data_IF_274839454448
#
_entry.id   IF_274839454448
#
_cell.length_a   1.000
_cell.length_b   1.000
_cell.length_c   1.000
_cell.angle_alpha   90.00
_cell.angle_beta   90.00
_cell.angle_gamma   90.00
#
_symmetry.space_group_name_H-M   'P 1'
#
loop_
_entity.id
_entity.type
_entity.pdbx_description
1 polymer ?
#
# COMPACT_ATOMS: atom_id res chain seq x y z
N UNK A 1 25.66 27.27 21.79
CA UNK A 1 24.34 27.72 21.61
C UNK A 1 24.87 28.63 20.40
N UNK A 2 25.54 28.10 19.49
CA UNK A 2 25.87 29.28 18.39
C UNK A 2 25.71 28.30 17.00
N UNK A 3 25.47 26.82 16.70
CA UNK A 3 25.72 26.01 15.44
C UNK A 3 24.35 25.16 14.58
N UNK A 4 23.36 25.63 15.70
CA UNK A 4 21.92 25.37 15.75
C UNK A 4 20.96 26.40 14.17
N UNK A 5 21.75 27.44 14.30
CA UNK A 5 21.27 28.56 13.04
C UNK A 5 22.14 28.19 12.01
N UNK A 6 23.25 28.12 11.47
CA UNK A 6 23.89 27.67 10.42
C UNK A 6 23.66 26.21 9.49
N UNK A 7 23.13 25.54 10.20
CA UNK A 7 22.01 23.99 9.74
C UNK A 7 20.21 25.03 9.12
N UNK A 8 19.88 25.80 9.39
CA UNK A 8 18.60 26.34 8.84
C UNK A 8 18.81 27.07 8.06
N UNK A 9 19.69 27.43 7.90
CA UNK A 9 20.54 28.84 6.24
C UNK A 9 20.41 27.98 5.15
N UNK A 10 21.07 26.65 5.53
CA UNK A 10 21.20 25.89 4.35
C UNK A 10 20.21 25.16 3.51
N UNK A 11 19.24 25.11 4.55
CA UNK A 11 18.14 24.43 3.83
C UNK A 11 17.20 25.33 2.64
N UNK A 12 17.45 26.86 3.19
CA UNK A 12 16.50 27.95 2.25
C UNK A 12 17.54 28.21 1.18
N UNK A 13 18.52 28.02 1.02
CA UNK A 13 19.10 28.34 -0.95
C UNK A 13 18.12 27.31 -2.32
N UNK A 14 16.54 27.07 -1.99
CA UNK A 14 15.81 27.05 -3.16
C UNK A 14 16.63 27.57 -4.69
N UNK A 15 17.11 26.98 -5.27
CA UNK A 15 17.02 26.89 -6.74
C UNK A 15 16.43 27.84 -7.22
N UNK A 16 16.08 29.26 -7.58
CA UNK A 16 15.38 29.30 -8.55
C UNK A 16 15.38 29.10 -9.61
N UNK A 17 14.80 27.83 -10.20
CA UNK A 17 14.83 27.44 -11.68
C UNK A 17 13.83 28.30 -12.35
N UNK A 18 14.24 29.04 -13.06
CA UNK A 18 13.11 30.05 -14.13
C UNK A 18 12.61 28.40 -15.00
N UNK A 19 11.56 27.97 -14.64
CA UNK A 19 10.81 27.04 -15.55
C UNK A 19 10.33 28.02 -16.44
N UNK A 20 10.90 27.93 -17.71
CA UNK A 20 10.80 27.58 -19.14
C UNK A 20 9.00 27.19 -19.40
N UNK A 21 8.02 27.94 -19.54
CA UNK A 21 7.02 27.64 -20.13
C UNK A 21 7.01 26.17 -21.27
N UNK A 22 7.15 24.96 -20.56
CA UNK A 22 6.98 23.90 -21.64
C UNK A 22 4.97 23.33 -21.24
N UNK A 23 4.93 23.25 -22.61
CA UNK A 23 3.41 22.70 -22.43
C UNK A 23 3.73 21.50 -22.32
N UNK A 24 3.73 20.77 -20.86
CA UNK A 24 3.60 19.83 -20.84
C UNK A 24 2.74 19.01 -20.16
N UNK A 25 1.62 18.01 -21.64
CA UNK A 25 0.61 17.62 -21.74
C UNK A 25 1.59 16.11 -20.63
N UNK A 26 0.03 16.28 -19.38
CA UNK A 26 0.32 15.43 -18.74
C UNK A 26 -0.29 14.21 -18.60
N UNK A 27 -0.18 12.63 -18.63
CA UNK A 27 -1.18 11.41 -18.74
C UNK A 27 -1.24 11.29 -17.23
N UNK A 28 -2.55 11.32 -17.02
CA UNK A 28 -3.20 10.50 -15.65
C UNK A 28 -4.03 9.30 -16.27
N UNK A 29 -3.54 8.16 -15.56
CA UNK A 29 -3.84 7.37 -15.79
C UNK A 29 -4.48 6.48 -14.37
N UNK A 30 -6.11 6.53 -14.06
CA UNK A 30 -6.68 6.36 -13.24
C UNK A 30 -7.83 4.76 -12.95
N UNK A 31 -7.29 3.74 -11.68
CA UNK A 31 -7.51 3.03 -11.98
C UNK A 31 -8.43 2.90 -10.20
N UNK A 32 -9.42 1.97 -10.53
CA UNK A 32 -10.59 2.00 -9.36
C UNK A 32 -11.07 0.19 -9.60
N UNK A 33 -10.49 -0.61 -8.27
CA UNK A 33 -11.16 -2.10 -8.24
C UNK A 33 -11.63 -2.68 -7.09
N UNK A 34 -12.33 -3.41 -7.31
CA UNK A 34 -12.78 -4.24 -6.46
C UNK A 34 -12.72 -5.49 -5.87
N UNK A 35 -12.31 -5.76 -4.67
CA UNK A 35 -11.94 -7.34 -4.97
C UNK A 35 -12.87 -7.93 -3.04
N UNK A 36 -12.96 -9.62 -3.26
CA UNK A 36 -13.01 -10.51 -2.38
C UNK A 36 -11.95 -11.25 -2.48
N UNK A 37 -11.78 -12.39 -1.55
CA UNK A 37 -11.08 -13.45 -1.14
C UNK A 37 -10.45 -13.99 -0.06
N UNK A 38 -9.61 -14.41 0.75
CA UNK A 38 -9.64 -14.95 1.64
C UNK A 38 -9.03 -14.21 2.85
N UNK A 39 -8.76 -14.45 3.92
CA UNK A 39 -7.67 -13.63 4.94
C UNK A 39 -7.44 -14.67 6.21
N UNK A 40 -6.67 -14.33 6.61
CA UNK A 40 -5.54 -15.17 7.57
C UNK A 40 -5.16 -13.84 8.38
N UNK A 41 -5.76 -14.06 9.90
CA UNK A 41 -5.22 -13.36 10.68
C UNK A 41 -4.55 -13.74 12.46
N UNK A 42 -3.70 -13.67 12.85
CA UNK A 42 -3.39 -14.21 14.01
C UNK A 42 -2.64 -12.99 14.60
N UNK A 43 -2.80 -12.45 15.72
CA UNK A 43 -2.54 -11.61 16.68
C UNK A 43 -2.32 -12.03 18.09
N UNK A 44 -1.11 -12.60 18.40
CA UNK A 44 -0.91 -12.56 19.93
C UNK A 44 -1.20 -11.79 21.16
N UNK A 45 -1.71 -10.76 20.60
CA UNK A 45 -2.14 -9.57 21.89
C UNK A 45 -3.35 -9.87 21.98
N UNK A 46 -4.33 -10.24 21.03
CA UNK A 46 -5.88 -10.50 21.21
C UNK A 46 -6.36 -12.23 21.16
N UNK A 47 -5.62 -13.27 21.02
CA UNK A 47 -5.92 -14.81 20.44
C UNK A 47 -4.32 -15.44 20.21
N UNK A 48 -4.29 -16.16 20.99
CA UNK A 48 -2.95 -17.33 20.44
C UNK A 48 -3.73 -18.28 18.87
N UNK A 49 -4.77 -18.01 18.73
CA UNK A 49 -5.57 -18.98 17.85
C UNK A 49 -5.50 -17.91 16.60
N UNK A 50 -5.16 -19.10 15.53
CA UNK A 50 -5.52 -18.03 14.25
C UNK A 50 -7.21 -17.98 13.60
N UNK A 51 -7.46 -17.55 12.82
CA UNK A 51 -8.80 -16.61 12.15
C UNK A 51 -8.71 -16.36 10.55
N UNK A 52 -9.57 -17.50 10.52
CA UNK A 52 -9.74 -17.22 8.82
C UNK A 52 -11.25 -16.90 8.42
N UNK A 53 -10.97 -16.59 7.37
CA UNK A 53 -12.82 -15.92 6.95
C UNK A 53 -12.73 -15.27 5.41
N UNK A 54 -13.36 -14.64 5.28
CA UNK A 54 -13.51 -13.72 3.70
C UNK A 54 -13.38 -12.15 3.92
N UNK A 55 -12.70 -11.25 2.97
CA UNK A 55 -12.47 -10.26 2.92
C UNK A 55 -13.16 -9.49 1.49
N UNK A 56 -12.82 -8.17 1.59
CA UNK A 56 -13.31 -7.18 0.62
C UNK A 56 -12.41 -6.19 0.70
N UNK A 57 -11.92 -5.73 -0.44
CA UNK A 57 -11.12 -4.30 -0.57
C UNK A 57 -11.41 -3.66 -1.55
N UNK A 58 -11.17 -2.32 -1.35
CA UNK A 58 -11.27 -1.53 -2.47
C UNK A 58 -9.81 -1.29 -2.91
N UNK A 59 -9.32 -0.57 -3.75
CA UNK A 59 -8.19 -0.12 -4.56
C UNK A 59 -8.49 1.03 -5.70
N UNK A 60 -8.02 2.15 -5.09
CA UNK A 60 -7.54 3.47 -6.25
C UNK A 60 -6.63 3.72 -6.51
N UNK A 61 -5.99 3.48 -7.68
CA UNK A 61 -5.05 4.18 -7.90
C UNK A 61 -4.46 5.02 -8.89
N UNK A 62 -3.98 6.31 -8.83
CA UNK A 62 -3.35 7.48 -10.05
C UNK A 62 -1.97 7.22 -10.33
N UNK A 63 -1.81 6.99 -11.53
CA UNK A 63 -0.49 7.25 -12.28
C UNK A 63 -0.29 8.47 -12.88
N UNK A 64 0.76 9.26 -12.73
CA UNK A 64 1.07 10.56 -13.40
C UNK A 64 2.16 10.53 -14.30
N UNK A 65 1.93 10.44 -15.73
CA UNK A 65 3.79 10.54 -16.60
C UNK A 65 3.36 11.69 -17.29
N UNK A 66 4.59 12.20 -17.46
CA UNK A 66 4.57 12.74 -18.60
C UNK A 66 6.01 11.97 -20.26
N UNK A 67 5.02 12.85 -21.26
CA UNK A 67 6.20 12.33 -22.40
C UNK A 67 7.13 13.04 -22.38
N UNK A 68 7.56 13.82 -21.75
CA UNK A 68 9.09 14.65 -21.82
C UNK A 68 9.73 13.65 -20.65
N UNK A 69 9.24 13.58 -19.76
CA UNK A 69 10.21 12.77 -18.53
C UNK A 69 10.22 11.36 -18.37
N UNK A 70 10.93 10.68 -18.32
CA UNK A 70 11.11 9.20 -17.97
C UNK A 70 10.64 8.76 -16.28
N UNK A 71 10.32 10.18 -15.58
CA UNK A 71 9.95 9.58 -13.94
C UNK A 71 8.20 9.70 -13.80
N UNK A 72 7.44 8.79 -13.50
CA UNK A 72 6.13 9.26 -13.06
C UNK A 72 6.01 8.85 -11.39
N UNK A 73 4.80 9.26 -11.32
CA UNK A 73 4.42 9.24 -9.83
C UNK A 73 2.93 8.37 -9.62
N UNK A 74 3.03 7.78 -8.56
CA UNK A 74 1.88 6.29 -8.36
C UNK A 74 1.15 6.91 -7.10
N UNK A 75 -0.02 7.37 -6.65
CA UNK A 75 -0.75 6.79 -5.62
C UNK A 75 -1.22 6.28 -6.27
N UNK A 76 -1.28 5.12 -4.36
CA UNK A 76 -2.69 4.29 -4.41
C UNK A 76 -3.46 4.90 -2.98
N UNK A 77 -4.43 4.00 -2.88
CA UNK A 77 -4.92 3.88 -1.64
C UNK A 77 -6.45 2.53 -1.93
N UNK A 78 -5.62 2.29 -0.68
CA UNK A 78 -6.38 0.44 -0.15
C UNK A 78 -7.10 0.61 1.01
N UNK A 79 -8.30 0.24 1.05
CA UNK A 79 -9.11 -0.03 2.00
C UNK A 79 -9.55 -1.78 2.00
N UNK A 80 -9.41 -2.30 3.02
CA UNK A 80 -9.61 -3.41 3.41
C UNK A 80 -10.69 -4.12 4.52
N UNK A 81 -11.69 -4.43 4.30
CA UNK A 81 -12.12 -5.26 5.80
C UNK A 81 -12.54 -6.24 5.76
N UNK A 82 -12.69 -7.47 6.77
CA UNK A 82 -12.24 -8.81 6.61
C UNK A 82 -13.44 -9.17 8.09
N UNK A 83 -13.80 -10.25 7.76
CA UNK A 83 -14.54 -10.89 8.85
C UNK A 83 -14.36 -12.65 8.68
N UNK A 84 -13.52 -13.04 9.87
CA UNK A 84 -12.95 -14.05 9.92
C UNK A 84 -13.12 -14.56 11.21
N UNK A 85 -12.94 -16.11 11.39
CA UNK A 85 -13.85 -17.20 12.85
C UNK A 85 -12.87 -18.16 13.36
N UNK A 86 -12.41 -18.08 14.42
CA UNK A 86 -11.50 -19.36 14.91
C UNK A 86 -12.18 -21.19 14.32
N UNK A 87 -11.00 -22.02 14.44
CA UNK A 87 -11.42 -22.98 14.09
C UNK A 87 -12.32 -23.69 14.41
N UNK A 88 -13.32 -23.45 15.66
CA UNK A 88 -14.47 -23.86 16.47
C UNK A 88 -15.32 -22.73 16.02
N UNK A 89 -15.69 -22.22 15.42
CA UNK A 89 -16.65 -21.21 15.21
C UNK A 89 -17.09 -21.03 16.40
N UNK A 90 -16.28 -20.48 17.56
CA UNK A 90 -16.71 -19.64 19.12
C UNK A 90 -16.40 -18.20 18.85
N UNK A 91 -15.44 -17.93 18.24
CA UNK A 91 -14.73 -16.10 18.05
C UNK A 91 -14.68 -15.80 16.91
N UNK A 92 -15.21 -14.58 16.53
CA UNK A 92 -15.13 -13.71 15.66
C UNK A 92 -14.44 -12.66 15.66
N UNK A 93 -13.36 -12.04 14.33
CA UNK A 93 -12.22 -11.21 14.36
C UNK A 93 -12.64 -10.50 13.21
N UNK A 94 -13.04 -9.04 13.19
CA UNK A 94 -13.29 -8.08 12.29
C UNK A 94 -11.76 -6.88 12.35
N UNK A 95 -11.45 -6.93 11.20
CA UNK A 95 -10.17 -6.29 10.95
C UNK A 95 -10.53 -5.31 9.51
N UNK A 96 -10.04 -4.38 9.79
CA UNK A 96 -10.51 -3.01 9.03
C UNK A 96 -9.41 -1.76 8.89
N UNK A 97 -8.63 -2.06 7.33
CA UNK A 97 -7.14 -1.01 7.54
C UNK A 97 -7.76 -0.21 5.98
N UNK A 98 -7.03 1.07 6.06
CA UNK A 98 -6.78 1.50 4.85
C UNK A 98 -5.48 2.26 4.98
N UNK A 99 -5.08 1.57 3.81
CA UNK A 99 -3.13 2.04 3.56
C UNK A 99 -3.73 3.03 2.34
N UNK A 100 -2.53 3.93 2.51
CA UNK A 100 -2.18 5.12 1.34
C UNK A 100 -0.88 4.80 1.09
N UNK A 101 -0.55 5.06 -0.06
CA UNK A 101 1.08 4.64 -1.00
C UNK A 101 1.29 6.03 -1.68
N UNK A 102 2.53 6.31 -1.55
CA UNK A 102 3.11 7.55 -2.44
C UNK A 102 4.37 7.02 -2.98
N UNK A 103 4.81 7.25 -4.23
CA UNK A 103 5.47 7.14 -4.99
C UNK A 103 6.13 7.25 -5.93
N UNK A 104 7.36 7.12 -6.30
CA UNK A 104 8.05 7.56 -7.73
C UNK A 104 9.23 6.70 -8.40
N UNK A 105 8.46 6.72 -9.51
CA UNK A 105 9.61 5.67 -10.80
C UNK A 105 10.09 6.01 -11.21
N UNK A 106 10.89 5.45 -12.07
CA UNK A 106 11.95 5.84 -13.05
C UNK A 106 11.31 4.76 -14.33
N UNK A 107 10.59 5.25 -15.45
CA UNK A 107 10.75 4.31 -16.24
C UNK A 107 11.13 4.11 -17.51
N UNK A 108 11.38 2.54 -17.63
CA UNK A 108 12.12 2.13 -19.59
C UNK A 108 10.91 1.42 -19.66
N UNK A 109 11.18 1.32 -21.31
CA UNK A 109 10.71 0.90 -22.25
C UNK A 109 11.44 0.49 -22.89
N UNK A 110 11.29 -1.37 -23.21
CA UNK A 110 12.01 -2.05 -24.14
C UNK A 110 11.13 -2.77 -24.98
N UNK A 111 11.58 -3.56 -25.97
CA UNK A 111 10.45 -4.47 -26.60
C UNK A 111 10.17 -3.41 -27.55
N UNK A 112 10.89 -2.35 -28.24
CA UNK A 112 9.96 -2.02 -29.05
C UNK A 112 8.88 -1.17 -28.18
N UNK A 113 8.41 -0.55 -27.27
CA UNK A 113 7.84 -0.11 -26.50
C UNK A 113 6.54 -1.47 -25.76
N UNK A 114 6.89 -2.49 -26.24
CA UNK A 114 5.57 -3.82 -25.79
C UNK A 114 6.26 -4.06 -24.18
N UNK A 115 7.06 -3.80 -23.90
CA UNK A 115 7.78 -3.63 -22.10
C UNK A 115 7.82 -2.50 -21.30
N UNK A 116 7.08 -2.40 -20.43
CA UNK A 116 7.40 -0.99 -19.71
C UNK A 116 7.90 -1.59 -18.55
N UNK A 117 8.79 -1.02 -17.86
CA UNK A 117 9.91 -1.67 -16.78
C UNK A 117 10.07 -0.32 -15.76
N UNK A 118 9.26 -0.40 -14.43
CA UNK A 118 9.70 0.67 -13.67
C UNK A 118 9.91 -0.13 -12.22
N UNK A 119 11.02 0.93 -11.61
CA UNK A 119 11.56 0.79 -10.26
C UNK A 119 11.76 2.11 -10.15
N UNK A 120 11.67 1.83 -8.39
CA UNK A 120 11.17 3.02 -7.53
C UNK A 120 10.99 2.81 -6.16
N UNK A 121 10.63 3.59 -5.54
CA UNK A 121 10.10 3.66 -3.79
C UNK A 121 8.73 4.69 -3.81
N UNK A 122 8.21 3.80 -2.68
CA UNK A 122 7.09 4.16 -2.43
C UNK A 122 6.88 4.67 -0.84
N UNK A 123 5.97 5.57 -0.01
CA UNK A 123 5.98 5.34 1.19
C UNK A 123 4.64 5.16 1.42
N UNK A 124 4.75 4.16 2.33
CA UNK A 124 3.38 3.79 2.73
C UNK A 124 2.68 4.36 4.37
N UNK A 125 1.55 5.01 4.22
CA UNK A 125 1.32 4.87 5.58
C UNK A 125 -0.23 4.42 5.57
N UNK A 126 -0.14 3.36 6.93
CA UNK A 126 -1.31 2.37 7.34
C UNK A 126 -1.98 2.73 8.47
N UNK A 127 -3.20 2.85 8.62
CA UNK A 127 -4.16 2.55 9.79
C UNK A 127 -5.28 1.69 9.79
N UNK A 128 -5.31 0.72 10.90
CA UNK A 128 -6.49 -0.06 10.97
C UNK A 128 -6.65 -0.66 12.08
N UNK A 129 -7.45 -1.77 12.43
CA UNK A 129 -7.49 -2.20 13.77
C UNK A 129 -7.90 -3.86 13.31
N UNK A 130 -8.08 -4.46 14.62
CA UNK A 130 -8.66 -5.78 14.34
C UNK A 130 -9.33 -5.93 16.44
N UNK A 131 -10.33 -6.42 15.83
CA UNK A 131 -11.33 -6.11 16.81
C UNK A 131 -11.74 -7.88 16.94
N UNK A 132 -11.62 -8.58 18.29
CA UNK A 132 -11.94 -9.93 18.43
C UNK A 132 -13.33 -9.73 19.95
N UNK A 133 -14.77 -10.73 19.03
CA UNK A 133 -15.53 -10.31 19.66
C UNK A 133 -16.00 -11.10 20.99
N UNK A 134 -15.28 -12.25 21.16
CA UNK A 134 -15.15 -12.68 22.49
C UNK A 134 -14.14 -12.60 23.44
N UNK A 135 -13.01 -12.04 23.07
CA UNK A 135 -12.19 -10.62 24.18
C UNK A 135 -12.75 -10.22 25.14
N UNK A 136 -13.00 -10.06 26.36
CA UNK A 136 -13.53 -8.74 26.86
C UNK A 136 -12.40 -8.56 27.49
N UNK A 137 -11.02 -8.38 27.92
CA UNK A 137 -10.30 -7.32 28.56
C UNK A 137 -9.65 -6.59 27.47
N UNK A 138 -9.09 -7.08 26.38
CA UNK A 138 -8.75 -6.13 25.41
C UNK A 138 -9.31 -6.33 24.27
N UNK A 139 -10.25 -5.82 23.44
CA UNK A 139 -10.94 -6.50 22.63
C UNK A 139 -10.34 -6.09 21.24
N UNK A 140 -9.59 -5.10 20.99
CA UNK A 140 -9.44 -4.06 20.08
C UNK A 140 -7.87 -4.16 20.06
N UNK A 141 -7.21 -3.98 18.91
CA UNK A 141 -5.94 -3.93 18.51
C UNK A 141 -5.52 -3.02 17.63
N UNK A 142 -5.13 -1.85 17.54
CA UNK A 142 -4.83 -0.52 16.62
C UNK A 142 -3.65 -1.06 15.55
N UNK A 143 -3.86 -1.01 14.60
CA UNK A 143 -2.57 -0.98 13.77
C UNK A 143 -2.40 0.53 12.61
N UNK A 144 -1.08 0.45 13.58
CA UNK A 144 -0.36 1.40 12.91
C UNK A 144 0.68 1.61 12.27
N UNK A 145 0.97 1.59 11.11
CA UNK A 145 2.71 2.08 10.59
C UNK A 145 2.93 2.99 9.36
N UNK A 146 4.30 3.39 9.39
CA UNK A 146 4.59 4.18 8.23
C UNK A 146 6.20 3.52 7.56
N UNK A 147 6.04 3.11 6.76
CA UNK A 147 6.85 2.53 5.77
C UNK A 147 7.66 3.00 4.49
N UNK A 148 8.68 2.82 4.35
CA UNK A 148 9.91 2.86 2.71
C UNK A 148 10.04 1.42 2.38
N UNK A 149 9.15 1.45 1.13
CA UNK A 149 9.46 0.41 0.12
C UNK A 149 10.01 0.64 -1.07
N UNK A 150 10.90 -0.43 -1.67
CA UNK A 150 11.01 -0.35 -2.62
C UNK A 150 10.28 -1.20 -3.71
N UNK A 151 9.54 -0.70 -4.87
CA UNK A 151 9.12 -1.10 -5.40
C UNK A 151 9.41 -1.04 -7.41
N UNK A 152 9.05 -2.60 -7.49
CA UNK A 152 9.09 -2.85 -9.08
C UNK A 152 7.68 -3.15 -9.73
N UNK A 153 7.71 -2.50 -11.17
CA UNK A 153 6.33 -2.91 -12.15
C UNK A 153 6.96 -3.02 -13.17
N UNK A 154 6.20 -4.22 -13.48
CA UNK A 154 6.52 -5.00 -15.17
C UNK A 154 5.27 -5.05 -15.79
N UNK A 155 4.91 -4.11 -17.10
CA UNK A 155 3.54 -3.91 -17.94
C UNK A 155 3.81 -4.02 -18.85
N UNK A 156 3.27 -5.63 -19.69
CA UNK A 156 3.62 -6.33 -21.33
C UNK A 156 2.80 -5.93 -21.86
N UNK A 157 2.85 -5.69 -22.64
CA UNK A 157 1.05 -4.78 -23.94
C UNK A 157 1.53 -5.68 -25.07
N UNK A 158 0.46 -7.26 -24.99
CA UNK A 158 0.23 -7.56 -26.73
C UNK A 158 -1.11 -7.57 -27.00
N UNK A 159 -1.07 -8.57 -28.04
CA UNK A 159 -2.39 -8.47 -28.90
C UNK A 159 -2.95 -9.43 -28.95
N UNK A 160 -3.69 -10.10 -28.20
CA UNK A 160 -4.38 -11.17 -29.38
C UNK A 160 -5.93 -11.29 -29.72
N UNK A 161 -6.53 -12.28 -30.64
CA UNK A 161 -7.56 -11.76 -31.36
C UNK A 161 -8.14 -10.32 -31.93
N UNK A 162 -7.20 -9.66 -32.25
CA UNK A 162 -7.29 -8.37 -32.75
C UNK A 162 -7.71 -7.69 -31.59
N UNK A 163 -7.71 -7.49 -30.24
CA UNK A 163 -7.66 -6.82 -29.64
C UNK A 163 -6.54 -6.58 -28.33
N UNK A 164 -6.25 -5.35 -27.63
CA UNK A 164 -5.31 -5.18 -26.90
C UNK A 164 -5.43 -5.35 -25.92
N UNK A 165 -4.55 -6.17 -24.85
CA UNK A 165 -4.43 -6.65 -23.75
C UNK A 165 -2.75 -6.11 -23.10
N UNK A 166 -3.01 -5.72 -21.61
CA UNK A 166 -1.58 -5.39 -21.04
C UNK A 166 -1.80 -6.30 -19.82
N UNK A 167 -0.45 -7.28 -19.77
CA UNK A 167 -0.37 -7.73 -18.20
C UNK A 167 0.69 -7.06 -17.26
N UNK A 168 0.13 -6.82 -15.87
CA UNK A 168 1.01 -5.81 -15.41
C UNK A 168 1.18 -6.35 -13.96
N UNK A 169 2.70 -6.90 -13.80
CA UNK A 169 2.74 -7.21 -12.29
C UNK A 169 3.60 -5.79 -11.51
N UNK A 170 3.48 -6.03 -10.28
CA UNK A 170 3.69 -5.17 -9.35
C UNK A 170 4.23 -5.57 -8.14
N UNK A 171 5.49 -5.75 -7.67
CA UNK A 171 5.76 -6.15 -6.39
C UNK A 171 5.87 -4.65 -5.35
N UNK A 172 5.86 -5.12 -4.26
CA UNK A 172 6.17 -3.92 -3.25
C UNK A 172 6.86 -4.70 -2.09
N UNK A 173 8.05 -4.44 -1.68
CA UNK A 173 8.83 -4.91 -0.46
C UNK A 173 9.18 -3.90 0.66
N UNK A 174 8.22 -3.58 2.01
CA UNK A 174 8.89 -3.21 2.92
C UNK A 174 10.01 -3.08 3.45
N UNK A 175 10.95 -1.85 3.52
CA UNK A 175 12.29 -2.37 3.76
C UNK A 175 12.60 -2.23 4.93
N UNK A 176 12.02 -0.58 6.01
CA UNK A 176 12.07 -0.20 7.04
C UNK A 176 10.95 0.94 7.28
N UNK A 177 11.10 0.75 8.79
CA UNK A 177 9.35 2.05 9.02
C UNK A 177 9.25 1.91 10.60
N UNK A 178 8.51 2.24 10.74
CA UNK A 178 7.95 2.43 12.67
C UNK A 178 6.47 1.82 12.24
N UNK A 179 6.16 1.35 13.55
CA UNK A 179 4.81 0.45 13.57
C UNK A 179 4.28 1.15 15.16
N UNK A 180 2.99 1.03 15.69
CA UNK A 180 2.56 1.10 16.78
C UNK A 180 2.18 -0.83 17.32
N UNK A 181 2.85 -0.59 18.68
CA UNK A 181 2.44 -2.14 18.99
C UNK A 181 2.62 -1.86 20.71
N UNK A 182 1.64 -2.75 21.26
CA UNK A 182 2.05 -2.42 22.90
C UNK A 182 2.48 -3.23 23.06
N UNK A 183 3.01 -3.69 24.39
CA UNK A 183 4.15 -4.68 24.96
C UNK A 183 3.00 -6.02 25.22
N UNK A 184 3.83 -6.81 25.30
CA UNK A 184 2.97 -7.96 26.00
C UNK A 184 2.96 -7.99 27.21
N UNK A 185 1.16 -7.97 27.02
CA UNK A 185 0.42 -8.02 28.50
C UNK A 185 -0.17 -6.75 28.87
N UNK A 186 0.42 -5.52 28.10
CA UNK A 186 -0.32 -3.93 28.14
C UNK A 186 -1.36 -3.86 27.35
N UNK A 187 -2.21 -2.96 28.33
CA UNK A 187 -3.64 -2.67 28.07
C UNK A 187 -3.53 -1.18 27.40
N UNK A 188 -4.29 -0.75 26.89
CA UNK A 188 -5.03 0.55 26.34
C UNK A 188 -4.84 2.01 27.31
N UNK A 189 -5.68 0.90 28.15
CA UNK A 189 -5.55 1.84 29.62
C UNK A 189 -4.70 2.10 30.48
N UNK A 190 -3.31 1.70 30.07
CA UNK A 190 -2.16 1.56 30.75
C UNK A 190 -1.61 2.62 29.53
N UNK A 191 -1.36 2.46 28.40
CA UNK A 191 -0.73 3.55 27.53
C UNK A 191 -1.66 5.21 27.35
N UNK A 192 -2.68 4.63 27.27
CA UNK A 192 -3.90 6.59 27.37
C UNK A 192 -4.29 7.06 28.15
N UNK A 193 -4.29 6.40 29.04
CA UNK A 193 -5.07 6.68 30.28
C UNK A 193 -3.70 7.22 31.39
N UNK A 194 -2.98 6.05 31.47
CA UNK A 194 -1.91 6.11 32.85
C UNK A 194 -0.62 6.87 32.02
N UNK A 195 -0.93 6.83 30.51
CA UNK A 195 0.45 7.26 29.75
C UNK A 195 1.97 6.48 29.66
N UNK A 196 1.88 5.76 30.29
CA UNK A 196 2.64 4.58 30.03
C UNK A 196 2.79 4.28 27.87
N UNK A 197 3.91 5.42 27.82
CA UNK A 197 4.57 4.89 26.12
C UNK A 197 5.56 4.35 25.81
N UNK A 198 6.20 3.46 26.73
CA UNK A 198 7.30 2.80 26.67
C UNK A 198 7.24 1.62 25.91
N UNK A 199 8.61 2.55 24.92
CA UNK A 199 8.34 1.29 23.47
C UNK A 199 6.78 0.93 22.44
N UNK A 200 6.27 1.73 22.87
CA UNK A 200 4.87 1.20 21.87
C UNK A 200 5.28 1.87 20.57
N UNK A 201 5.96 2.43 20.10
CA UNK A 201 6.21 2.92 18.56
C UNK A 201 7.74 2.48 18.31
N UNK A 202 7.86 1.42 17.64
CA UNK A 202 9.00 0.66 17.58
C UNK A 202 9.33 0.47 15.71
N UNK A 203 10.60 0.84 16.27
CA UNK A 203 10.90 0.69 14.78
C UNK A 203 11.54 -0.63 13.58
N UNK A 204 10.86 -0.42 12.73
CA UNK A 204 10.12 -2.07 11.77
C UNK A 204 11.59 -2.25 10.73
N UNK A 205 12.11 -3.28 10.51
CA UNK A 205 12.69 -3.70 9.36
C UNK A 205 12.52 -4.67 8.66
N UNK A 206 12.80 -5.26 7.19
CA UNK A 206 12.84 -6.19 6.61
C UNK A 206 12.65 -8.02 7.70
N UNK A 207 13.43 -7.86 8.46
CA UNK A 207 13.77 -9.03 9.33
C UNK A 207 12.38 -9.36 10.30
N UNK A 208 12.23 -7.54 11.04
CA UNK A 208 11.16 -7.78 12.25
C UNK A 208 10.25 -7.80 11.74
N UNK A 209 9.71 -7.13 10.62
CA UNK A 209 8.22 -6.90 9.77
C UNK A 209 8.44 -7.39 8.54
N UNK A 210 8.75 -8.65 7.67
CA UNK A 210 9.26 -9.40 6.45
C UNK A 210 7.51 -9.63 5.81
N UNK A 211 7.81 -8.29 5.17
CA UNK A 211 6.32 -8.06 4.73
C UNK A 211 6.22 -8.09 3.26
N UNK A 212 4.96 -8.36 2.16
CA UNK A 212 5.16 -8.36 0.81
C UNK A 212 3.67 -7.99 0.71
N UNK A 213 3.68 -6.91 -0.85
CA UNK A 213 2.85 -6.77 -1.56
C UNK A 213 2.99 -6.91 -2.90
N UNK A 214 1.99 -7.93 -3.22
CA UNK A 214 1.70 -7.91 -5.06
C UNK A 214 0.35 -7.98 -5.93
N UNK A 215 0.89 -7.24 -7.05
CA UNK A 215 -0.40 -7.44 -7.84
C UNK A 215 0.28 -7.72 -9.24
N UNK A 216 -1.05 -9.22 -9.54
CA UNK A 216 -0.55 -9.40 -10.97
C UNK A 216 -2.57 -9.02 -11.19
N UNK A 217 -2.10 -8.31 -12.92
CA UNK A 217 -3.20 -8.07 -13.18
C UNK A 217 -2.95 -7.96 -14.50
N UNK A 218 -4.42 -8.32 -15.53
CA UNK A 218 -4.53 -8.12 -17.01
C UNK A 218 -5.53 -7.18 -17.15
N UNK A 219 -5.15 -6.19 -18.36
CA UNK A 219 -5.94 -5.13 -18.45
C UNK A 219 -6.39 -5.27 -20.21
N UNK A 220 -7.89 -5.33 -20.23
CA UNK A 220 -8.40 -5.52 -21.39
C UNK A 220 -8.86 -4.38 -22.17
N UNK A 221 -8.47 -3.74 -23.44
CA UNK A 221 -9.07 -2.75 -24.10
C UNK A 221 -10.56 -2.72 -24.33
N UNK A 222 -11.68 -2.79 -23.99
CA UNK A 222 -13.00 -3.14 -24.02
C UNK A 222 -13.68 -2.13 -24.89
N UNK A 223 -12.84 -0.46 -25.14
CA UNK A 223 -13.75 -0.01 -25.88
C UNK A 223 -12.60 1.33 -26.00
N UNK A 224 -13.02 2.54 -26.77
CA UNK A 224 -12.50 3.85 -26.79
C UNK A 224 -12.04 4.49 -25.41
N UNK A 225 -12.60 4.60 -24.34
CA UNK A 225 -12.60 5.41 -23.16
C UNK A 225 -12.08 4.72 -21.80
N UNK A 226 -12.66 3.36 -21.67
CA UNK A 226 -12.32 2.56 -20.40
C UNK A 226 -11.51 0.99 -20.83
N UNK A 227 -10.57 0.97 -19.84
CA UNK A 227 -9.84 -0.58 -20.29
C UNK A 227 -10.50 -1.44 -18.41
N UNK A 228 -11.32 -2.44 -19.14
CA UNK A 228 -11.49 -3.29 -17.68
C UNK A 228 -9.87 -3.92 -17.31
N UNK A 229 -9.78 -4.18 -15.96
CA UNK A 229 -8.75 -5.01 -15.43
C UNK A 229 -9.32 -6.06 -14.43
N UNK A 230 -8.80 -6.84 -14.70
CA UNK A 230 -8.63 -8.09 -13.65
C UNK A 230 -7.50 -8.45 -12.80
N UNK A 231 -7.24 -9.03 -11.84
CA UNK A 231 -6.57 -8.71 -11.40
C UNK A 231 -6.45 -9.72 -9.59
N UNK A 232 -5.75 -10.35 -9.42
CA UNK A 232 -5.22 -10.38 -8.28
C UNK A 232 -4.03 -9.73 -6.77
N UNK A 233 -4.64 -9.28 -5.69
CA UNK A 233 -4.07 -8.70 -5.29
C UNK A 233 -3.44 -9.67 -3.49
N UNK A 234 -1.89 -9.49 -3.65
CA UNK A 234 -1.72 -10.85 -2.66
C UNK A 234 -0.78 -9.65 -1.23
N UNK A 235 -1.63 -9.53 -0.05
CA UNK A 235 -0.51 -8.43 0.70
C UNK A 235 -0.62 -9.48 2.25
N UNK A 236 0.94 -9.32 2.36
CA UNK A 236 1.27 -10.35 3.95
C UNK A 236 1.80 -9.25 4.62
N UNK A 237 1.16 -9.19 5.73
CA UNK A 237 1.64 -8.56 6.96
C UNK A 237 2.14 -9.48 7.81
N UNK A 238 3.22 -9.13 8.33
CA UNK A 238 4.11 -10.23 9.38
C UNK A 238 4.80 -9.11 10.29
N UNK A 239 4.48 -9.38 11.67
CA UNK A 239 5.41 -8.56 12.91
C UNK A 239 5.52 -9.87 13.68
N UNK A 240 6.79 -9.35 14.02
CA UNK A 240 7.36 -9.70 15.54
C UNK A 240 7.70 -9.30 16.63
N UNK A 241 7.32 -8.13 17.17
CA UNK A 241 7.84 -7.10 18.12
C UNK A 241 6.98 -6.65 19.70
N UNK A 242 8.27 -6.15 20.15
CA UNK A 242 7.45 -5.78 21.89
C UNK A 242 6.77 -7.65 22.34
N UNK A 243 7.25 -9.04 22.15
CA UNK A 243 7.25 -10.54 22.55
C UNK A 243 6.11 -10.53 22.10
N UNK A 244 5.22 -9.89 20.81
CA UNK A 244 3.84 -10.20 20.49
C UNK A 244 4.20 -10.50 18.89
N UNK A 245 3.65 -11.51 18.44
CA UNK A 245 3.61 -12.10 16.76
C UNK A 245 2.52 -11.71 16.50
N UNK A 246 2.39 -11.43 15.22
CA UNK A 246 1.24 -10.77 14.51
C UNK A 246 1.04 -11.17 12.63
N UNK A 247 0.44 -11.50 11.98
CA UNK A 247 0.00 -11.91 10.55
C UNK A 247 -1.43 -11.77 9.99
N UNK A 248 -1.36 -11.22 8.81
CA UNK A 248 -2.64 -10.60 8.30
C UNK A 248 -1.70 -11.32 6.80
N UNK A 249 -2.86 -12.09 6.19
CA UNK A 249 -2.71 -12.72 5.19
C UNK A 249 -3.64 -12.62 4.05
N UNK A 250 -3.68 -11.64 3.15
CA UNK A 250 -4.45 -11.38 2.45
C UNK A 250 -4.34 -12.12 1.09
N UNK A 251 -5.49 -12.72 0.15
CA UNK A 251 -5.42 -12.98 -1.15
C UNK A 251 -7.34 -12.29 -1.65
N UNK A 252 -6.90 -11.62 -2.32
CA UNK A 252 -7.90 -10.96 -3.40
C UNK A 252 -8.20 -11.29 -4.95
N UNK A 253 -9.34 -11.80 -5.19
CA UNK A 253 -9.46 -11.31 -6.33
C UNK A 253 -10.21 -9.95 -6.92
N UNK A 254 -9.89 -9.30 -7.88
CA UNK A 254 -9.74 -7.85 -8.43
C UNK A 254 -10.48 -7.90 -9.52
N UNK A 255 -11.66 -7.01 -9.44
CA UNK A 255 -11.77 -6.37 -10.82
C UNK A 255 -12.13 -5.02 -10.64
N UNK A 256 -12.20 -4.13 -11.83
CA UNK A 256 -12.49 -3.00 -11.88
C UNK A 256 -12.05 -2.52 -13.58
N UNK A 257 -11.82 -0.75 -13.45
CA UNK A 257 -11.85 -0.47 -14.57
C UNK A 257 -10.80 0.83 -14.76
N UNK A 258 -10.05 1.16 -15.98
CA UNK A 258 -9.19 2.46 -15.83
C UNK A 258 -9.74 3.02 -16.79
N UNK A 259 -9.11 4.68 -16.15
CA UNK A 259 -9.21 5.59 -16.64
C UNK A 259 -8.06 6.27 -17.39
N UNK A 260 -8.36 7.21 -18.45
CA UNK A 260 -6.74 7.79 -19.16
C UNK A 260 -7.33 9.19 -19.21
N UNK A 261 -6.70 10.28 -18.88
CA UNK A 261 -6.74 10.87 -19.04
C UNK A 261 -5.70 12.27 -19.63
N UNK A 262 -5.68 12.85 -20.61
CA UNK A 262 -4.61 13.99 -21.13
C UNK A 262 -5.15 15.13 -20.50
N UNK A 263 -3.97 15.45 -19.73
CA UNK A 263 -4.36 17.03 -19.14
C UNK A 263 -3.50 18.36 -19.60
N UNK A 264 -3.94 19.06 -20.34
CA UNK A 264 -3.20 20.20 -21.02
C UNK A 264 -3.19 21.09 -19.99
N UNK A 265 -1.63 20.97 -18.96
CA UNK A 265 -1.07 22.43 -18.67
C UNK A 265 -1.29 23.31 -19.10
N UNK A 266 -2.30 24.08 -19.71
CA UNK A 266 -1.77 25.86 -19.15
C UNK A 266 -1.23 26.22 -17.93
N UNK A 267 0.25 26.89 -17.99
CA UNK A 267 0.89 27.71 -17.09
C UNK A 267 0.02 29.05 -17.29
N UNK A 268 -0.32 30.03 -16.74
CA UNK A 268 -0.35 31.29 -16.73
C UNK A 268 0.21 32.66 -16.98
#
# INVERSE_FOLDING_TARGET
>A
MRISWLLFTLLLMGRTATAQPTDSTQIRTSVNMLGVGSTNILDTYLSQEKFSGIGFSYLNMTERESPTSQWSTILQQEVNFSSTHDRNDKANELQGDYSFFWGKYYNWSILNRRLKIQAGGLINANIGFIYNTVNSNNPAQARLSAQIMPSGIATYHFTLWEKHFALRYELDLPLAGIMFSPNYGQSYYEIFSQGNYDHNVVPTTFVSTPNLRQQLSIDWNAGRTWTLRIGYLGHYQQAQVNNLKAHIYAHRFMIGFIKRFQTLRFRP
#
